data_IF_446885494682
#
_entry.id   IF_446885494682
#
_cell.length_a   1.000
_cell.length_b   1.000
_cell.length_c   1.000
_cell.angle_alpha   90.00
_cell.angle_beta   90.00
_cell.angle_gamma   90.00
#
_symmetry.space_group_name_H-M   'P 1'
#
loop_
_entity.id
_entity.type
_entity.pdbx_description
1 polymer ?
#
# COMPACT_ATOMS: atom_id res chain seq x y z
N UNK A 1 22.82 -21.03 37.68
CA UNK A 1 21.91 -21.53 36.22
C UNK A 1 21.87 -20.53 35.63
N UNK A 2 23.53 -20.11 34.49
CA UNK A 2 23.29 -19.03 33.61
C UNK A 2 21.95 -19.30 33.01
N UNK A 3 21.29 -18.27 32.67
CA UNK A 3 20.17 -18.13 31.49
C UNK A 3 20.97 -17.56 30.08
N UNK A 4 21.69 -18.39 29.37
CA UNK A 4 22.16 -17.36 27.92
C UNK A 4 21.17 -17.01 27.43
N UNK A 5 21.31 -15.79 27.62
CA UNK A 5 20.48 -15.07 26.48
C UNK A 5 20.53 -15.25 25.04
N UNK A 6 19.82 -15.72 25.12
CA UNK A 6 19.16 -16.03 23.35
C UNK A 6 18.24 -14.92 22.76
N UNK A 7 18.97 -13.95 22.87
CA UNK A 7 18.76 -13.29 21.66
C UNK A 7 17.88 -14.08 20.86
N UNK A 8 16.81 -14.07 20.30
CA UNK A 8 15.51 -14.47 19.58
C UNK A 8 16.31 -13.90 18.06
N UNK A 9 16.83 -14.42 17.55
CA UNK A 9 17.09 -14.41 15.86
C UNK A 9 15.73 -13.98 15.34
N UNK A 10 16.39 -12.44 14.67
CA UNK A 10 15.51 -11.63 13.58
C UNK A 10 15.11 -13.02 12.39
N UNK A 11 13.50 -12.50 12.59
CA UNK A 11 12.66 -13.13 11.53
C UNK A 11 13.30 -13.12 10.03
N UNK A 12 13.49 -14.32 9.42
CA UNK A 12 14.06 -14.46 8.20
C UNK A 12 12.84 -14.14 7.02
N UNK A 13 13.09 -13.81 5.78
CA UNK A 13 12.14 -13.16 4.96
C UNK A 13 12.36 -13.40 3.88
N UNK A 14 11.59 -14.66 3.01
CA UNK A 14 12.39 -15.30 1.97
C UNK A 14 11.58 -14.67 -0.01
N UNK A 15 12.22 -14.14 -0.76
CA UNK A 15 10.55 -14.42 -1.82
C UNK A 15 10.31 -15.80 -2.75
N UNK A 16 9.22 -16.12 -2.66
CA UNK A 16 8.91 -17.12 -3.75
C UNK A 16 8.64 -17.04 -4.97
N UNK A 17 8.47 -17.96 -5.93
CA UNK A 17 7.53 -18.20 -7.04
C UNK A 17 6.04 -17.67 -6.43
N UNK A 18 4.89 -17.11 -7.10
CA UNK A 18 5.41 -16.23 -8.19
C UNK A 18 5.56 -15.06 -7.72
N UNK A 19 6.68 -14.33 -7.12
CA UNK A 19 6.98 -13.36 -6.99
C UNK A 19 7.66 -12.94 -8.32
N UNK A 20 7.46 -11.59 -8.49
CA UNK A 20 8.38 -11.23 -10.27
C UNK A 20 9.90 -10.93 -9.69
N UNK A 21 10.66 -11.38 -10.83
CA UNK A 21 12.17 -11.09 -10.79
C UNK A 21 12.63 -9.26 -10.61
N UNK A 22 13.37 -9.02 -9.87
CA UNK A 22 13.76 -7.65 -9.10
C UNK A 22 13.96 -7.28 -10.52
N UNK A 23 14.06 -6.00 -10.94
CA UNK A 23 13.59 -4.93 -12.28
C UNK A 23 13.37 -5.99 -13.43
N UNK A 24 11.73 -6.42 -13.44
CA UNK A 24 11.55 -7.31 -14.33
C UNK A 24 11.15 -6.45 -15.10
N UNK A 25 10.28 -6.43 -15.95
CA UNK A 25 8.88 -5.76 -17.10
C UNK A 25 8.37 -6.98 -17.11
N UNK A 26 6.75 -6.25 -17.11
CA UNK A 26 5.72 -7.36 -17.17
C UNK A 26 4.79 -6.90 -18.24
N UNK A 27 4.46 -7.94 -19.21
CA UNK A 27 3.42 -6.60 -19.88
C UNK A 27 1.90 -7.44 -19.57
N UNK A 28 1.35 -6.86 -18.56
CA UNK A 28 0.25 -6.99 -17.93
C UNK A 28 0.08 -5.65 -16.35
N UNK A 29 -1.29 -5.77 -16.03
CA UNK A 29 -1.65 -5.27 -15.05
C UNK A 29 -1.79 -5.41 -13.81
N UNK A 30 -1.11 -6.43 -13.53
CA UNK A 30 -0.66 -7.01 -11.75
C UNK A 30 0.93 -7.38 -11.75
N UNK A 31 1.20 -7.81 -10.80
CA UNK A 31 2.00 -8.25 -9.79
C UNK A 31 2.19 -9.05 -8.29
N UNK A 32 2.61 -10.31 -8.76
CA UNK A 32 2.40 -10.90 -7.44
C UNK A 32 3.19 -10.55 -6.41
N UNK A 33 3.91 -10.09 -5.18
CA UNK A 33 4.51 -10.16 -4.35
C UNK A 33 4.43 -11.70 -3.27
N UNK A 34 5.20 -12.76 -2.88
CA UNK A 34 4.65 -13.60 -2.02
C UNK A 34 5.90 -13.88 -1.53
N UNK A 35 6.12 -13.99 -0.44
CA UNK A 35 7.03 -14.38 1.04
C UNK A 35 6.53 -15.56 1.71
N UNK A 36 8.09 -15.96 2.17
CA UNK A 36 7.72 -16.73 3.58
C UNK A 36 8.64 -16.18 4.67
N UNK A 37 7.99 -16.47 5.92
CA UNK A 37 8.53 -15.76 6.76
C UNK A 37 9.22 -16.78 7.88
N UNK A 38 9.86 -17.00 8.35
CA UNK A 38 10.26 -18.05 9.22
C UNK A 38 10.61 -17.57 10.81
N UNK A 39 10.70 -18.00 11.95
CA UNK A 39 10.86 -17.82 13.02
C UNK A 39 10.21 -18.54 14.10
N UNK A 40 11.09 -18.53 15.65
CA UNK A 40 10.44 -19.67 16.08
C UNK A 40 9.60 -19.41 16.94
N UNK A 41 8.91 -18.01 16.87
CA UNK A 41 7.31 -17.33 17.54
C UNK A 41 6.62 -17.17 16.30
N UNK A 42 5.04 -16.42 17.02
CA UNK A 42 4.33 -15.80 16.22
C UNK A 42 5.01 -14.45 15.61
N UNK A 43 4.58 -14.03 14.52
CA UNK A 43 5.30 -12.51 14.09
C UNK A 43 4.47 -12.29 13.25
N UNK A 44 4.52 -10.78 12.91
CA UNK A 44 3.66 -9.71 12.14
C UNK A 44 4.39 -10.08 10.97
N UNK A 45 4.03 -9.76 9.82
CA UNK A 45 4.59 -9.28 8.39
C UNK A 45 3.66 -8.78 7.40
N UNK A 46 4.42 -7.85 6.59
CA UNK A 46 3.69 -6.55 5.70
C UNK A 46 4.39 -6.43 4.47
N UNK A 47 3.61 -6.00 3.57
CA UNK A 47 4.27 -5.94 2.27
C UNK A 47 4.28 -4.29 2.14
N UNK A 48 5.42 -3.22 2.34
CA UNK A 48 5.20 -2.08 1.31
C UNK A 48 5.26 -1.63 0.62
N UNK A 49 4.14 -2.02 -0.30
CA UNK A 49 3.98 -1.64 -2.06
C UNK A 49 3.75 -0.22 -2.48
N UNK A 50 5.21 0.21 -3.19
CA UNK A 50 4.84 1.59 -3.75
C UNK A 50 4.69 2.84 -2.36
N UNK A 51 5.53 2.32 -1.30
CA UNK A 51 5.29 3.42 -0.42
C UNK A 51 3.96 3.71 -0.01
N UNK A 52 3.01 2.76 0.03
CA UNK A 52 2.10 2.32 0.60
C UNK A 52 1.76 2.57 2.27
N UNK A 53 2.83 2.26 2.66
CA UNK A 53 2.74 2.33 4.30
C UNK A 53 3.00 3.51 4.79
N UNK A 54 2.25 4.39 4.93
CA UNK A 54 2.32 6.02 5.46
C UNK A 54 2.36 6.61 6.99
N UNK A 55 2.42 5.53 8.29
CA UNK A 55 2.80 5.79 9.29
C UNK A 55 2.83 3.91 9.92
N UNK A 56 4.08 3.99 10.46
CA UNK A 56 4.11 2.99 11.68
C UNK A 56 4.72 3.47 12.80
N UNK A 57 3.83 3.32 14.04
CA UNK A 57 4.55 3.21 15.34
C UNK A 57 4.60 2.25 16.14
N UNK A 58 5.97 1.94 16.95
CA UNK A 58 5.79 0.54 16.90
C UNK A 58 6.02 0.07 18.39
N UNK A 59 6.00 1.62 18.88
CA UNK A 59 6.44 2.11 20.40
C UNK A 59 7.30 1.23 21.44
N UNK A 60 8.21 0.78 20.64
CA UNK A 60 9.73 -0.14 21.20
C UNK A 60 10.94 0.45 22.17
N UNK A 61 10.42 1.49 22.01
CA UNK A 61 11.85 2.53 22.81
C UNK A 61 13.40 2.60 21.68
N UNK A 62 13.02 2.54 20.74
CA UNK A 62 14.02 2.46 20.12
C UNK A 62 15.16 4.05 19.57
N UNK A 63 15.97 3.92 18.38
CA UNK A 63 16.75 4.65 18.37
C UNK A 63 15.42 5.93 18.11
N UNK A 64 15.58 7.14 18.45
CA UNK A 64 14.96 8.28 18.12
C UNK A 64 14.08 8.49 18.85
N UNK A 65 13.32 7.79 19.58
CA UNK A 65 12.32 7.85 20.54
C UNK A 65 12.96 8.11 22.21
N UNK A 66 11.61 8.45 23.22
CA UNK A 66 12.04 8.90 24.68
C UNK A 66 10.42 8.92 24.78
N UNK A 67 10.22 9.23 26.36
CA UNK A 67 9.05 9.28 26.66
C UNK A 67 8.50 10.12 26.39
N UNK A 68 8.56 11.28 25.31
CA UNK A 68 7.83 12.46 24.94
C UNK A 68 7.39 12.22 23.17
N UNK A 69 8.46 11.64 22.68
CA UNK A 69 8.74 11.32 21.13
C UNK A 69 8.56 9.88 20.98
N UNK A 70 7.77 9.58 19.86
CA UNK A 70 7.62 7.76 19.68
C UNK A 70 7.86 8.20 18.02
N UNK A 71 8.55 7.49 17.09
CA UNK A 71 8.92 7.38 15.91
C UNK A 71 8.02 6.51 15.29
N UNK A 72 7.90 7.45 13.94
CA UNK A 72 7.46 6.78 12.68
C UNK A 72 8.62 5.99 11.69
N UNK A 73 8.32 4.72 11.69
CA UNK A 73 9.12 3.96 11.12
C UNK A 73 8.96 3.64 9.62
N UNK A 74 7.82 4.14 8.96
CA UNK A 74 7.76 4.38 7.76
C UNK A 74 8.40 5.41 6.74
N UNK A 75 8.25 5.07 5.51
CA UNK A 75 9.43 6.37 4.48
C UNK A 75 8.82 8.42 5.12
N UNK A 76 7.91 7.93 5.80
CA UNK A 76 7.21 9.72 6.06
C UNK A 76 7.64 10.25 6.76
N UNK A 77 7.79 9.57 7.93
CA UNK A 77 8.73 10.57 9.23
C UNK A 77 7.33 11.19 10.31
N UNK A 78 6.41 10.72 9.88
CA UNK A 78 5.24 11.23 10.61
C UNK A 78 5.48 10.77 12.43
N UNK A 79 6.05 11.80 13.29
CA UNK A 79 6.45 11.52 14.74
C UNK A 79 5.41 11.64 15.19
N UNK A 80 5.39 10.83 15.98
CA UNK A 80 4.43 11.48 17.15
C UNK A 80 4.73 11.98 19.04
N UNK A 81 4.14 13.10 18.93
CA UNK A 81 4.44 13.39 20.53
C UNK A 81 3.46 13.29 21.58
N UNK A 82 4.03 13.78 22.89
CA UNK A 82 2.91 13.77 24.09
C UNK A 82 3.60 15.12 24.93
N UNK A 83 3.00 15.47 25.65
CA UNK A 83 3.57 16.80 26.83
C UNK A 83 3.08 16.49 27.91
N UNK A 84 4.19 16.67 28.96
CA UNK A 84 3.51 16.45 30.68
C UNK A 84 3.14 15.06 30.79
N UNK A 85 2.08 15.56 32.22
CA UNK A 85 1.45 14.47 32.52
C UNK A 85 0.79 13.67 31.72
N UNK A 86 0.47 14.09 30.84
CA UNK A 86 -0.71 13.55 29.41
C UNK A 86 0.07 12.65 28.43
N UNK A 87 1.39 11.74 28.75
CA UNK A 87 1.87 11.05 28.38
C UNK A 87 2.24 9.52 28.60
N UNK A 88 1.63 8.61 27.60
CA UNK A 88 1.31 7.35 28.38
C UNK A 88 2.61 6.95 28.53
N UNK A 89 2.89 5.48 29.45
CA UNK A 89 4.07 5.26 29.70
C UNK A 89 4.31 3.66 28.81
N UNK A 90 5.53 3.39 29.06
CA UNK A 90 6.24 2.31 28.67
C UNK A 90 5.65 0.77 28.86
N UNK A 91 4.87 0.19 28.76
CA UNK A 91 4.80 -2.14 29.05
C UNK A 91 5.25 -2.63 28.32
N UNK A 92 5.21 -4.13 28.29
CA UNK A 92 5.40 -5.18 27.82
C UNK A 92 4.21 -5.10 26.42
N UNK A 93 4.51 -5.20 25.46
CA UNK A 93 3.96 -4.93 24.31
C UNK A 93 3.17 -6.31 23.48
N UNK A 94 2.85 -6.50 22.64
CA UNK A 94 1.99 -7.53 21.55
C UNK A 94 3.40 -8.26 20.93
N UNK A 95 4.32 -7.34 20.42
CA UNK A 95 5.95 -7.60 19.69
C UNK A 95 7.12 -6.56 20.04
N UNK A 96 7.23 -7.13 21.36
CA UNK A 96 8.57 -6.23 22.01
C UNK A 96 7.63 -5.16 23.23
N UNK A 97 7.26 -4.03 22.83
CA UNK A 97 6.67 -2.78 24.28
C UNK A 97 5.64 -2.64 22.91
N UNK A 98 4.91 -1.72 24.13
CA UNK A 98 3.69 -0.94 24.15
C UNK A 98 3.76 0.25 24.52
N UNK A 99 2.76 1.02 24.63
CA UNK A 99 1.96 2.35 24.87
C UNK A 99 1.12 1.64 25.96
N UNK A 100 0.76 2.35 27.84
CA UNK A 100 -0.05 2.25 28.69
C UNK A 100 -0.26 3.11 28.73
N UNK A 101 -2.47 3.52 28.19
CA UNK A 101 -3.07 4.55 28.51
C UNK A 101 -4.12 4.57 30.01
N UNK A 102 -3.67 5.33 30.83
CA UNK A 102 -4.22 5.58 31.80
C UNK A 102 -5.79 5.68 31.49
N UNK A 103 -6.70 5.87 30.54
CA UNK A 103 -7.61 6.54 30.27
C UNK A 103 -8.17 7.65 30.53
N UNK A 104 -7.07 8.88 31.91
CA UNK A 104 -7.80 9.87 32.48
C UNK A 104 -7.30 10.92 31.17
N UNK A 105 -5.50 11.27 31.01
CA UNK A 105 -5.51 12.15 29.83
C UNK A 105 -4.40 11.98 28.99
N UNK A 106 -3.95 10.72 28.74
CA UNK A 106 -3.00 10.06 27.85
C UNK A 106 -3.42 10.19 26.38
N UNK A 107 -2.44 10.99 25.69
CA UNK A 107 -2.68 10.57 24.50
C UNK A 107 -1.07 10.74 23.20
N UNK A 108 -0.97 10.26 22.61
CA UNK A 108 0.43 10.29 21.29
C UNK A 108 -0.37 11.12 20.44
N UNK A 109 0.15 12.29 19.81
CA UNK A 109 -0.57 13.34 18.76
C UNK A 109 0.57 13.34 17.89
N UNK A 110 -0.15 13.32 16.00
CA UNK A 110 1.04 12.97 15.37
C UNK A 110 0.22 13.49 14.56
N UNK A 111 1.19 15.18 14.12
CA UNK A 111 1.10 16.55 13.48
C UNK A 111 0.46 16.29 12.02
N UNK A 112 -0.66 16.86 11.44
CA UNK A 112 -0.72 16.77 10.45
C UNK A 112 -0.21 16.45 9.07
N UNK A 113 -0.46 15.93 8.23
CA UNK A 113 0.36 15.12 7.25
C UNK A 113 -0.37 15.13 6.19
N UNK A 114 -0.26 15.61 4.65
CA UNK A 114 -0.99 15.02 3.35
C UNK A 114 -0.91 13.53 3.55
N UNK A 115 0.10 13.07 3.36
CA UNK A 115 -0.06 11.47 3.64
C UNK A 115 -0.39 10.74 4.44
N UNK A 116 -0.65 11.26 5.65
CA UNK A 116 -1.98 10.74 6.50
C UNK A 116 -3.25 11.04 5.92
N UNK A 117 -3.31 11.71 4.85
CA UNK A 117 -4.86 11.84 4.70
C UNK A 117 -5.17 11.16 3.45
N UNK A 118 -4.82 10.01 3.06
CA UNK A 118 -5.22 9.59 1.43
C UNK A 118 -6.56 9.00 0.91
N UNK A 119 -6.72 8.81 0.01
CA UNK A 119 -8.26 9.09 -0.77
C UNK A 119 -9.30 7.61 0.04
N UNK A 120 -8.20 6.60 -0.01
CA UNK A 120 -8.56 5.13 0.77
C UNK A 120 -7.77 4.68 2.00
N UNK A 121 -8.08 3.85 2.79
CA UNK A 121 -7.26 3.51 3.59
C UNK A 121 -7.09 2.16 4.29
N UNK A 122 -5.87 1.88 5.18
CA UNK A 122 -6.13 1.16 5.98
C UNK A 122 -5.26 1.53 7.42
N UNK A 123 -6.07 0.82 8.53
CA UNK A 123 -5.50 1.81 9.68
C UNK A 123 -5.69 0.07 10.42
N UNK A 124 -4.51 -0.09 10.96
CA UNK A 124 -4.03 -1.12 11.94
C UNK A 124 -3.79 -0.79 13.47
N UNK A 125 -4.53 -1.36 14.59
CA UNK A 125 -3.57 -1.35 15.53
C UNK A 125 -3.64 -2.40 16.78
N UNK A 126 -2.87 -3.35 17.41
CA UNK A 126 -2.80 -4.49 18.56
C UNK A 126 -3.12 -3.36 19.82
N UNK A 127 -4.48 -4.26 20.51
CA UNK A 127 -4.54 -3.28 21.51
C UNK A 127 -4.96 -4.28 22.71
N UNK A 128 -4.49 -3.98 23.89
CA UNK A 128 -4.88 -4.84 25.28
C UNK A 128 -6.14 -4.06 26.19
N UNK A 129 -7.23 -4.60 26.07
CA UNK A 129 -8.69 -3.72 26.71
C UNK A 129 -8.25 -4.44 28.52
N UNK A 130 -8.15 -3.31 29.54
CA UNK A 130 -8.26 -4.06 30.86
C UNK A 130 -9.14 -4.47 31.53
N UNK A 131 -9.70 -5.52 32.39
CA UNK A 131 -10.75 -5.71 33.11
C UNK A 131 -11.99 -4.51 33.05
N UNK A 132 -11.20 -3.82 33.45
CA UNK A 132 -12.67 -2.27 33.56
C UNK A 132 -13.03 -1.90 32.05
N UNK A 133 -14.17 -0.89 32.30
CA UNK A 133 -14.85 -0.71 31.18
C UNK A 133 -13.89 -0.20 29.80
N UNK A 134 -13.42 -0.65 28.96
CA UNK A 134 -12.21 -0.40 27.54
C UNK A 134 -13.35 1.04 27.11
N UNK A 135 -13.20 1.87 27.67
CA UNK A 135 -13.86 2.93 26.24
C UNK A 135 -13.31 3.95 26.33
N UNK A 136 -13.19 4.46 24.83
CA UNK A 136 -12.64 5.52 24.45
C UNK A 136 -11.92 5.31 22.93
N UNK A 137 -11.11 6.22 22.32
CA UNK A 137 -10.75 5.87 21.10
C UNK A 137 -9.30 5.65 21.12
N UNK A 138 -8.51 4.31 20.72
CA UNK A 138 -7.32 4.32 20.52
C UNK A 138 -6.43 4.77 19.49
N UNK A 139 -7.36 4.69 18.03
CA UNK A 139 -6.85 6.05 17.27
C UNK A 139 -7.64 6.98 16.45
N UNK A 140 -7.46 8.12 16.06
CA UNK A 140 -8.44 8.75 15.59
C UNK A 140 -7.93 9.91 14.89
N UNK A 141 -7.98 10.26 13.83
CA UNK A 141 -8.51 11.41 12.97
C UNK A 141 -9.85 11.99 12.69
N UNK A 142 -10.36 12.04 14.03
CA UNK A 142 -11.84 12.82 14.58
C UNK A 142 -11.86 14.00 14.99
N UNK A 143 -12.68 15.06 14.52
CA UNK A 143 -12.94 16.30 15.33
C UNK A 143 -14.38 16.36 15.64
N UNK A 144 -14.91 16.58 16.60
CA UNK A 144 -15.98 16.83 17.16
C UNK A 144 -16.65 17.75 16.22
N UNK A 145 -16.24 19.13 15.62
CA UNK A 145 -16.79 20.11 15.10
C UNK A 145 -16.79 20.31 13.50
N UNK A 146 -15.76 19.77 13.11
CA UNK A 146 -16.06 19.37 11.71
C UNK A 146 -15.87 17.83 11.32
N UNK A 147 -15.98 17.07 12.18
CA UNK A 147 -15.92 15.47 12.04
C UNK A 147 -14.15 15.46 11.57
N UNK A 148 -14.17 14.20 10.51
CA UNK A 148 -12.82 13.50 10.90
C UNK A 148 -12.47 12.61 9.52
N UNK A 149 -11.28 12.06 8.95
CA UNK A 149 -11.61 11.08 8.07
C UNK A 149 -12.14 9.71 8.85
N UNK A 150 -11.39 8.90 9.68
CA UNK A 150 -11.98 7.82 10.79
C UNK A 150 -11.37 7.92 12.10
N UNK A 151 -11.98 6.79 12.44
CA UNK A 151 -11.88 6.69 13.91
C UNK A 151 -12.11 5.27 14.56
N UNK A 152 -10.95 5.15 15.61
CA UNK A 152 -11.69 3.69 15.97
C UNK A 152 -11.55 3.82 17.72
N UNK A 153 -12.79 2.90 18.32
CA UNK A 153 -13.33 3.02 19.22
C UNK A 153 -13.44 1.42 20.24
N UNK A 154 -13.35 1.14 21.56
CA UNK A 154 -14.22 0.70 22.15
C UNK A 154 -15.69 1.33 22.55
N UNK A 155 -16.87 0.65 22.47
CA UNK A 155 -17.89 1.30 22.92
C UNK A 155 -18.42 0.94 24.11
N UNK A 156 -19.20 1.25 24.55
CA UNK A 156 -19.78 1.66 25.87
C UNK A 156 -20.51 0.29 26.22
N UNK A 157 -20.86 -0.87 25.30
CA UNK A 157 -21.12 -2.00 25.36
C UNK A 157 -20.21 -3.18 25.07
N UNK A 158 -18.39 -3.02 24.92
CA UNK A 158 -17.73 -3.64 24.88
C UNK A 158 -17.28 -3.84 23.41
N UNK A 159 -17.87 -3.48 22.23
CA UNK A 159 -17.85 -3.51 20.88
C UNK A 159 -16.84 -3.00 20.68
N UNK A 160 -16.00 -3.27 19.42
CA UNK A 160 -14.98 -2.45 18.94
C UNK A 160 -15.64 -1.77 17.60
N UNK A 161 -15.61 -0.92 17.62
CA UNK A 161 -16.32 0.35 16.21
C UNK A 161 -15.12 0.65 15.59
N UNK A 162 -15.20 0.86 14.15
CA UNK A 162 -14.59 1.96 13.56
C UNK A 162 -15.75 2.89 12.95
N UNK A 163 -15.63 4.15 12.72
CA UNK A 163 -16.21 4.90 11.36
C UNK A 163 -15.20 5.72 10.44
N UNK A 164 -15.82 5.56 9.51
CA UNK A 164 -15.01 6.12 8.49
C UNK A 164 -16.16 7.62 7.52
N UNK A 165 -15.31 8.62 7.37
CA UNK A 165 -16.58 9.67 6.72
C UNK A 165 -16.27 10.20 5.78
N UNK A 166 -16.84 10.51 4.66
CA UNK A 166 -17.04 11.17 3.33
C UNK A 166 -17.92 12.13 3.35
N UNK A 167 -18.74 12.72 2.39
CA UNK A 167 -20.01 12.94 2.47
C UNK A 167 -21.05 12.60 2.79
N UNK A 168 -20.62 11.19 3.46
CA UNK A 168 -21.71 10.04 4.21
C UNK A 168 -20.68 9.58 5.30
N UNK A 169 -21.53 9.02 6.36
CA UNK A 169 -20.55 8.14 7.50
C UNK A 169 -20.61 6.57 7.53
N UNK A 170 -19.72 6.09 7.17
CA UNK A 170 -19.46 4.60 7.50
C UNK A 170 -19.12 4.23 8.75
N UNK A 171 -20.14 3.21 9.58
CA UNK A 171 -20.34 2.70 10.46
C UNK A 171 -19.74 1.21 11.12
N UNK A 172 -18.94 1.03 11.03
CA UNK A 172 -18.85 -0.48 11.23
C UNK A 172 -18.58 -1.20 12.78
N UNK A 173 -19.44 -2.37 13.25
CA UNK A 173 -19.09 -2.63 14.32
C UNK A 173 -19.06 -3.91 14.76
N UNK A 174 -17.98 -4.46 15.91
CA UNK A 174 -18.11 -6.02 15.89
C UNK A 174 -19.35 -6.50 16.30
N UNK A 175 -20.12 -7.82 16.00
CA UNK A 175 -20.49 -8.42 16.37
C UNK A 175 -21.09 -8.81 18.05
N UNK A 176 -19.56 -9.48 18.46
CA UNK A 176 -19.09 -9.66 19.85
C UNK A 176 -18.38 -8.66 20.45
N UNK A 177 -18.68 -8.47 21.85
CA UNK A 177 -17.77 -7.74 22.69
C UNK A 177 -16.06 -8.16 22.61
N UNK A 178 -15.30 -7.31 22.70
CA UNK A 178 -14.13 -7.75 22.87
C UNK A 178 -13.95 -8.12 24.27
N UNK A 179 -12.92 -9.38 24.22
CA UNK A 179 -12.62 -10.28 25.48
C UNK A 179 -11.50 -8.82 26.31
N UNK A 180 -11.45 -9.40 26.73
CA UNK A 180 -10.30 -8.32 28.34
C UNK A 180 -8.90 -9.09 28.30
N UNK A 181 -8.17 -8.35 28.87
CA UNK A 181 -7.10 -8.97 29.38
C UNK A 181 -6.16 -9.88 28.12
N UNK A 182 -6.34 -9.66 27.20
CA UNK A 182 -5.67 -10.49 26.05
C UNK A 182 -5.56 -9.61 24.43
N UNK A 183 -4.53 -9.55 24.21
CA UNK A 183 -4.13 -8.76 22.94
C UNK A 183 -5.29 -8.96 21.66
N UNK A 184 -5.64 -8.12 20.97
CA UNK A 184 -6.37 -8.03 19.74
C UNK A 184 -5.99 -7.07 18.47
N UNK A 185 -6.38 -7.50 17.61
CA UNK A 185 -5.47 -6.94 16.56
C UNK A 185 -7.07 -6.32 15.92
N UNK A 186 -6.90 -5.48 15.28
CA UNK A 186 -7.99 -4.38 14.93
C UNK A 186 -7.46 -3.48 13.52
N UNK A 187 -8.48 -4.20 12.67
CA UNK A 187 -7.48 -3.43 11.36
C UNK A 187 -9.15 -3.05 10.75
N UNK A 188 -8.96 -1.40 9.68
CA UNK A 188 -10.02 -1.43 9.11
C UNK A 188 -9.20 -1.15 7.45
N UNK A 189 -10.16 -1.41 6.52
CA UNK A 189 -9.92 -1.14 5.53
C UNK A 189 -11.14 -0.73 4.18
N UNK A 190 -10.80 0.49 3.69
CA UNK A 190 -12.03 1.34 2.87
C UNK A 190 -10.63 1.53 1.46
N UNK A 191 -11.64 1.05 0.56
CA UNK A 191 -11.61 1.19 -1.32
C UNK A 191 -12.15 1.93 -1.65
N UNK A 192 -12.71 2.81 -1.42
CA UNK A 192 -14.12 3.97 -2.00
C UNK A 192 -15.21 3.25 -2.10
N UNK A 193 -15.52 1.61 -1.84
CA UNK A 193 -16.90 1.23 -1.97
C UNK A 193 -17.34 0.49 -0.89
N UNK A 194 -16.23 0.02 -0.32
CA UNK A 194 -16.64 -0.99 0.92
C UNK A 194 -15.59 -0.99 2.35
N UNK A 195 -16.06 -0.17 2.96
CA UNK A 195 -15.81 0.03 4.65
C UNK A 195 -15.94 -1.52 5.30
N UNK A 196 -14.85 -2.17 5.54
CA UNK A 196 -14.62 -3.30 6.31
C UNK A 196 -13.62 -3.05 7.69
N UNK A 197 -14.39 -3.44 8.56
CA UNK A 197 -13.84 -4.02 9.81
C UNK A 197 -13.10 -5.70 10.22
N UNK A 198 -12.35 -5.68 10.79
CA UNK A 198 -11.32 -6.96 11.10
C UNK A 198 -10.90 -6.83 12.58
N UNK A 199 -11.39 -8.14 12.90
CA UNK A 199 -11.01 -8.00 14.35
C UNK A 199 -10.07 -9.56 14.09
N UNK A 200 -8.39 -9.99 14.66
CA UNK A 200 -8.15 -10.53 15.09
C UNK A 200 -7.52 -11.87 13.16
N UNK A 201 -7.99 -11.14 12.09
CA UNK A 201 -7.47 -11.31 11.51
C UNK A 201 -8.99 -11.23 10.59
N UNK A 202 -10.18 -11.76 11.01
CA UNK A 202 -10.97 -12.17 10.41
C UNK A 202 -12.04 -11.03 10.33
N UNK A 203 -12.59 -10.83 9.17
CA UNK A 203 -13.49 -10.14 8.85
C UNK A 203 -15.19 -9.98 9.82
N UNK A 204 -14.98 -8.70 10.64
CA UNK A 204 -16.38 -8.60 11.41
C UNK A 204 -17.30 -7.64 10.96
N UNK A 205 -17.14 -7.09 9.96
CA UNK A 205 -18.35 -6.43 9.88
C UNK A 205 -17.82 -5.04 8.24
N UNK A 206 -19.15 -5.00 7.12
CA UNK A 206 -18.87 -4.67 6.15
C UNK A 206 -19.93 -3.88 6.11
N UNK A 207 -19.76 -2.40 5.66
CA UNK A 207 -20.59 -1.50 5.24
C UNK A 207 -20.06 -1.10 3.40
N UNK A 208 -21.26 -0.73 2.88
CA UNK A 208 -21.05 0.25 1.52
C UNK A 208 -21.29 1.39 1.80
N UNK A 209 -20.47 2.12 1.25
CA UNK A 209 -19.70 3.80 1.43
C UNK A 209 -18.86 4.05 0.02
N UNK A 210 -19.52 5.21 -0.48
CA UNK A 210 -19.13 5.25 -1.94
C UNK A 210 -18.38 6.67 -1.74
N UNK A 211 -16.99 6.81 -2.48
CA UNK A 211 -16.40 8.00 -2.71
C UNK A 211 -14.83 8.16 -2.03
N UNK A 212 -14.34 9.32 -1.64
CA UNK A 212 -13.34 9.71 -1.39
C UNK A 212 -13.32 9.90 0.09
N UNK A 213 -12.50 9.43 1.20
CA UNK A 213 -11.81 9.82 2.48
C UNK A 213 -12.51 11.36 2.66
N UNK A 214 -13.19 11.79 3.84
CA UNK A 214 -13.17 13.79 3.97
C UNK A 214 -11.89 14.12 4.39
N UNK A 215 -11.40 15.50 3.78
CA UNK A 215 -9.94 15.63 4.55
C UNK A 215 -10.39 17.38 5.00
N UNK A 216 -9.92 17.29 5.88
CA UNK A 216 -9.55 17.88 7.23
C UNK A 216 -9.07 18.32 8.07
N UNK A 217 -7.71 18.10 7.67
CA UNK A 217 -6.32 18.43 7.86
C UNK A 217 -6.17 18.18 9.98
N UNK A 218 -7.04 17.81 9.98
CA UNK A 218 -7.10 17.37 11.54
C UNK A 218 -5.29 16.27 11.68
N UNK A 219 -4.84 16.76 12.68
CA UNK A 219 -3.96 15.56 12.99
C UNK A 219 -4.69 14.07 13.65
N UNK A 220 -3.79 13.48 14.07
CA UNK A 220 -4.03 11.92 14.50
C UNK A 220 -3.40 11.85 15.78
N UNK A 221 -4.33 10.91 16.67
CA UNK A 221 -4.53 10.96 17.99
C UNK A 221 -4.51 9.83 18.33
N UNK A 222 -3.58 8.92 19.42
CA UNK A 222 -3.86 7.79 20.01
C UNK A 222 -3.71 7.95 21.11
N UNK A 223 -4.91 6.95 21.76
CA UNK A 223 -5.29 7.02 23.36
C UNK A 223 -6.65 8.17 22.76
N UNK A 224 -6.42 8.77 22.12
CA UNK A 224 -7.56 9.70 22.67
C UNK A 224 -8.41 10.28 21.22
N UNK A 225 -9.52 11.69 21.58
CA UNK A 225 -9.83 12.27 20.11
C UNK A 225 -8.87 13.94 20.24
N UNK A 226 -9.07 14.45 18.86
CA UNK A 226 -8.80 16.14 18.74
C UNK A 226 -9.62 16.38 20.07
N UNK A 227 -10.89 16.44 20.87
CA UNK A 227 -11.03 17.54 21.73
C UNK A 227 -10.77 16.95 23.31
N UNK A 228 -9.86 15.94 23.86
CA UNK A 228 -9.35 15.23 24.57
C UNK A 228 -10.36 14.96 25.53
N UNK A 229 -11.32 14.53 25.47
CA UNK A 229 -12.48 14.10 26.32
C UNK A 229 -13.00 12.48 25.85
N UNK A 230 -12.40 11.84 25.43
CA UNK A 230 -12.29 10.23 24.51
C UNK A 230 -11.20 9.57 25.12
N UNK A 231 -10.18 9.64 25.83
CA UNK A 231 -9.40 8.94 26.64
C UNK A 231 -9.27 7.75 26.60
N UNK A 232 -8.72 6.93 25.85
CA UNK A 232 -8.62 5.03 25.99
C UNK A 232 -7.85 4.90 27.14
N UNK A 233 -8.09 4.17 27.90
CA UNK A 233 -7.55 2.85 28.69
C UNK A 233 -7.36 1.29 28.33
N UNK A 234 -6.17 1.19 28.39
CA UNK A 234 -5.51 0.24 28.07
C UNK A 234 -4.09 0.39 27.33
N UNK A 235 -3.51 -1.02 26.74
CA UNK A 235 -2.42 -0.82 25.86
C UNK A 235 -2.60 -0.96 24.35
N UNK A 236 -1.88 0.12 23.38
CA UNK A 236 -1.60 -0.36 22.24
C UNK A 236 -0.69 -0.06 21.79
N UNK A 237 -0.11 -1.37 20.78
CA UNK A 237 0.84 -1.47 19.83
C UNK A 237 1.00 -1.34 18.31
N UNK A 238 1.91 -1.61 17.96
CA UNK A 238 1.97 -1.50 16.01
C UNK A 238 0.95 -1.02 15.44
N UNK A 239 0.78 0.51 15.38
CA UNK A 239 -0.13 1.51 15.07
C UNK A 239 0.51 1.38 13.68
N UNK A 240 -0.24 1.35 12.17
CA UNK A 240 0.01 1.63 10.94
C UNK A 240 -1.29 1.94 10.51
N UNK A 241 -0.72 3.19 9.41
CA UNK A 241 -1.77 3.53 8.72
C UNK A 241 -0.99 3.54 6.82
N UNK A 242 -2.06 2.71 6.23
CA UNK A 242 -1.84 2.81 4.96
C UNK A 242 -2.47 3.20 3.74
N UNK A 243 -1.88 4.05 2.91
CA UNK A 243 -2.85 5.13 2.01
C UNK A 243 -3.40 4.06 0.68
N UNK A 244 -3.77 2.50 0.70
CA UNK A 244 -4.54 1.72 0.42
C UNK A 244 -5.30 0.86 1.14
N UNK A 245 -6.57 -0.03 0.53
CA UNK A 245 -7.03 -0.75 1.37
C UNK A 245 -6.20 -2.61 0.72
N UNK A 246 -5.65 -2.83 1.81
CA UNK A 246 -5.18 -3.89 2.41
C UNK A 246 -6.22 -5.12 1.96
N UNK A 247 -5.71 -6.42 1.18
CA UNK A 247 -6.59 -7.57 1.40
C UNK A 247 -6.22 -8.32 2.67
N UNK A 248 -7.37 -8.90 2.57
CA UNK A 248 -7.80 -10.32 3.62
C UNK A 248 -5.95 -10.89 4.21
N UNK A 249 -5.54 -11.89 2.90
CA UNK A 249 -4.25 -12.22 3.69
C UNK A 249 -2.88 -11.26 4.04
N UNK A 250 -3.23 -9.81 3.63
CA UNK A 250 -2.18 -8.72 4.27
C UNK A 250 -2.78 -8.56 5.58
N UNK A 251 -3.68 -8.71 6.05
CA UNK A 251 -4.25 -8.00 7.27
C UNK A 251 -4.37 -9.64 8.01
N UNK A 252 -4.06 -10.82 7.91
CA UNK A 252 -4.12 -12.33 8.56
C UNK A 252 -2.47 -12.13 8.46
N UNK A 253 -1.69 -11.85 7.53
CA UNK A 253 -0.25 -11.69 7.87
C UNK A 253 0.23 -10.47 8.68
N UNK A 254 -0.30 -9.48 8.68
CA UNK A 254 -0.11 -8.87 9.73
C UNK A 254 -0.62 -8.79 11.44
N UNK A 255 -1.78 -9.74 11.67
CA UNK A 255 -2.16 -10.38 12.77
C UNK A 255 -1.34 -11.87 12.86
N UNK A 256 -0.67 -12.72 12.28
CA UNK A 256 -0.32 -13.73 12.42
C UNK A 256 0.57 -14.44 11.21
N UNK A 257 1.76 -13.73 10.87
CA UNK A 257 2.40 -14.58 9.98
C UNK A 257 3.10 -15.96 10.15
N UNK A 258 3.18 -16.22 11.27
CA UNK A 258 3.42 -17.46 11.62
C UNK A 258 2.52 -18.58 11.09
N UNK A 259 1.52 -18.21 10.82
CA UNK A 259 0.24 -19.20 10.08
C UNK A 259 -0.50 -18.97 8.80
N UNK A 260 -0.09 -17.70 8.95
CA UNK A 260 -0.50 -17.02 7.63
C UNK A 260 0.48 -16.34 6.42
N UNK A 261 0.35 -17.14 5.39
CA UNK A 261 1.36 -16.49 4.74
C UNK A 261 0.86 -15.13 3.78
N UNK A 262 2.20 -14.00 3.91
CA UNK A 262 2.27 -13.14 3.52
C UNK A 262 2.40 -13.16 1.75
N UNK A 263 1.23 -13.08 1.11
CA UNK A 263 0.97 -13.38 -0.39
C UNK A 263 0.13 -12.48 -0.79
N UNK A 264 0.46 -11.59 -2.00
CA UNK A 264 -1.04 -10.64 -2.31
C UNK A 264 -0.71 -10.30 -3.83
N UNK A 265 -2.14 -10.43 -4.62
CA UNK A 265 -1.58 -10.19 -6.21
C UNK A 265 -2.27 -8.37 -6.09
N UNK A 266 -1.27 -7.55 -6.39
CA UNK A 266 -1.58 -6.44 -6.90
C UNK A 266 -2.22 -6.69 -8.08
N UNK A 267 -3.47 -6.31 -8.47
CA UNK A 267 -4.36 -6.05 -9.44
C UNK A 267 -5.00 -4.38 -9.94
N UNK A 268 -5.44 -4.13 -11.17
CA UNK A 268 -5.56 -3.06 -11.75
C UNK A 268 -4.35 -2.01 -11.58
N UNK A 269 -2.83 -2.22 -11.17
CA UNK A 269 -1.95 -1.43 -11.20
C UNK A 269 -1.49 -0.73 -12.51
N UNK A 270 -2.08 0.39 -12.67
CA UNK A 270 -1.28 1.17 -14.16
C UNK A 270 -0.10 1.32 -14.56
N UNK A 271 0.41 1.59 -15.51
CA UNK A 271 1.29 1.38 -15.98
C UNK A 271 2.34 2.44 -15.51
N UNK A 272 3.49 2.08 -14.99
CA UNK A 272 4.77 2.68 -13.79
C UNK A 272 5.61 1.41 -13.60
N UNK A 273 6.63 2.25 -12.34
CA UNK A 273 7.53 1.58 -11.74
C UNK A 273 7.41 1.41 -10.51
N UNK A 274 6.96 -0.18 -9.84
CA UNK A 274 6.75 -0.16 -8.76
C UNK A 274 7.79 -0.96 -7.71
N UNK A 275 7.68 0.18 -6.52
CA UNK A 275 8.92 -0.61 -5.69
C UNK A 275 8.28 -1.20 -4.41
N UNK A 276 8.72 -2.29 -3.94
CA UNK A 276 8.36 -3.10 -2.51
C UNK A 276 9.24 -3.65 -2.15
N UNK A 277 9.13 -3.70 -0.42
CA UNK A 277 9.72 -4.33 0.23
C UNK A 277 9.16 -4.80 1.33
N UNK A 278 9.26 -6.16 1.55
CA UNK A 278 8.50 -7.11 2.86
C UNK A 278 9.42 -7.00 4.36
N UNK A 279 8.48 -6.86 5.05
CA UNK A 279 9.04 -6.49 6.76
C UNK A 279 8.70 -8.07 7.61
N UNK A 280 9.26 -7.80 8.54
CA UNK A 280 8.69 -9.16 9.70
C UNK A 280 9.19 -8.67 10.77
N UNK A 281 8.97 -8.91 11.66
CA UNK A 281 8.93 -8.84 13.24
C UNK A 281 8.36 -9.92 13.67
N UNK A 282 9.06 -10.02 15.12
CA UNK A 282 8.60 -11.53 15.87
C UNK A 282 8.46 -10.64 17.37
N UNK A 283 7.86 -11.53 17.99
CA UNK A 283 7.48 -10.95 19.52
C UNK A 283 7.90 -10.15 20.63
N UNK A 284 9.66 -10.17 20.36
CA UNK A 284 10.36 -9.83 20.96
C UNK A 284 10.59 -8.19 20.42
N UNK A 285 10.07 -7.66 19.19
CA UNK A 285 10.55 -6.48 19.08
C UNK A 285 11.27 -6.41 18.08
N UNK A 286 12.23 -7.91 17.04
CA UNK A 286 13.38 -7.84 16.97
C UNK A 286 12.39 -7.43 14.77
N UNK A 287 13.10 -6.56 14.33
CA UNK A 287 12.47 -6.62 12.90
C UNK A 287 13.46 -6.94 12.14
N UNK A 288 12.84 -7.75 10.73
CA UNK A 288 13.94 -7.94 9.48
C UNK A 288 13.10 -7.20 8.03
N UNK A 289 14.20 -7.28 6.97
CA UNK A 289 13.22 -6.32 5.86
C UNK A 289 14.03 -7.11 4.74
N UNK A 290 13.37 -7.34 3.94
CA UNK A 290 13.76 -7.38 2.59
C UNK A 290 15.01 -6.28 1.91
N UNK A 291 15.59 -6.46 1.04
CA UNK A 291 16.18 -5.39 0.07
C UNK A 291 14.86 -5.02 -0.95
N UNK A 292 14.59 -3.83 -1.11
CA UNK A 292 13.75 -2.95 -2.04
C UNK A 292 14.15 -3.95 -3.75
N UNK A 293 12.73 -4.62 -3.77
CA UNK A 293 12.66 -5.36 -5.17
C UNK A 293 11.67 -4.04 -6.16
N UNK A 294 11.95 -3.83 -7.74
CA UNK A 294 11.43 -2.91 -8.67
C UNK A 294 10.72 -4.31 -9.59
N UNK A 295 9.63 -3.90 -10.00
CA UNK A 295 9.14 -4.33 -11.12
C UNK A 295 8.21 -2.88 -11.66
N UNK A 296 8.45 -3.37 -13.41
CA UNK A 296 7.77 -2.40 -14.09
C UNK A 296 6.63 -2.67 -14.93
N UNK A 297 5.34 -2.09 -14.70
CA UNK A 297 4.53 -2.70 -15.20
C UNK A 297 3.91 -1.72 -16.70
N UNK A 298 3.56 -2.60 -17.53
CA UNK A 298 3.51 -1.88 -18.86
C UNK A 298 2.71 -2.76 -19.42
N UNK A 299 1.45 -2.24 -19.63
CA UNK A 299 -0.07 -3.43 -20.32
C UNK A 299 0.05 -2.82 -21.79
N UNK A 300 0.74 -2.47 -22.13
CA UNK A 300 0.79 -1.61 -23.90
C UNK A 300 2.42 -1.37 -24.51
N UNK A 301 3.01 -2.96 -23.98
CA UNK A 301 4.60 -2.16 -24.65
C UNK A 301 4.49 -1.77 -26.00
N UNK A 302 5.57 -1.00 -26.49
CA UNK A 302 5.97 -1.13 -28.03
C UNK A 302 6.20 -2.26 -28.55
N UNK A 303 5.50 -2.74 -29.87
CA UNK A 303 5.42 -3.83 -30.59
C UNK A 303 7.38 -3.53 -31.07
N UNK A 304 8.39 -4.54 -31.31
CA UNK A 304 9.27 -4.27 -31.97
C UNK A 304 9.17 -4.97 -33.09
N UNK A 305 9.52 -4.43 -34.08
CA UNK A 305 9.24 -5.03 -35.45
C UNK A 305 10.32 -4.72 -36.03
N UNK A 306 10.72 -5.52 -37.28
CA UNK A 306 11.83 -6.16 -37.87
C UNK A 306 11.80 -6.28 -39.89
N UNK A 307 10.39 -5.32 -39.69
CA UNK A 307 10.22 -5.64 -41.46
C UNK A 307 9.04 -4.31 -41.77
N UNK A 308 8.59 -4.56 -42.87
CA UNK A 308 7.40 -3.38 -43.53
C UNK A 308 6.56 -4.64 -43.33
N UNK A 309 5.38 -4.35 -42.55
CA UNK A 309 3.98 -4.53 -42.76
C UNK A 309 2.64 -3.64 -42.45
N UNK A 310 1.59 -4.12 -42.16
CA UNK A 310 0.49 -3.63 -41.66
C UNK A 310 0.19 -3.27 -40.21
N UNK A 311 -0.10 -2.16 -39.68
CA UNK A 311 0.02 -1.97 -38.20
C UNK A 311 -1.41 -1.66 -37.58
N UNK A 312 -1.73 -3.10 -37.63
CA UNK A 312 -3.29 -3.85 -37.07
C UNK A 312 -3.53 -3.45 -35.85
N UNK A 313 -2.97 -2.83 -34.39
CA UNK A 313 -3.27 -3.16 -33.33
C UNK A 313 -4.19 -1.09 -32.81
N UNK A 314 -4.85 -1.52 -32.46
CA UNK A 314 -5.90 0.04 -31.93
C UNK A 314 -5.15 0.46 -30.91
N UNK A 315 -4.58 1.71 -30.72
CA UNK A 315 -3.72 2.42 -29.29
C UNK A 315 -2.35 1.27 -29.31
N UNK A 316 -1.96 1.05 -30.27
CA UNK A 316 -0.82 -0.23 -30.30
C UNK A 316 0.50 0.97 -30.38
N UNK A 317 1.41 0.51 -29.80
CA UNK A 317 3.02 1.55 -30.18
C UNK A 317 3.61 0.53 -31.34
N UNK A 318 4.66 0.66 -31.83
CA UNK A 318 5.66 0.30 -32.59
C UNK A 318 6.79 0.77 -32.69
N UNK A 319 8.15 0.07 -32.89
CA UNK A 319 9.55 0.33 -32.70
C UNK A 319 10.05 -0.36 -33.31
N UNK A 320 10.74 0.36 -34.81
CA UNK A 320 11.64 0.03 -35.58
C UNK A 320 12.99 -0.63 -34.42
N UNK A 321 13.06 -1.94 -34.99
CA UNK A 321 14.34 -2.59 -34.35
C UNK A 321 15.53 -3.07 -34.85
N UNK A 322 15.32 -2.53 -36.57
CA UNK A 322 16.37 -2.47 -37.80
C UNK A 322 16.03 -0.96 -38.77
N UNK A 323 16.88 -0.87 -39.61
CA UNK A 323 16.56 -0.25 -40.92
C UNK A 323 15.63 -1.87 -41.91
N UNK A 324 15.15 -1.15 -42.20
CA UNK A 324 13.36 -1.82 -43.05
C UNK A 324 13.71 -1.10 -44.73
N UNK A 325 13.55 -2.30 -45.67
CA UNK A 325 13.03 -1.60 -46.95
C UNK A 325 11.62 -2.82 -47.55
N UNK A 326 11.15 -1.76 -48.58
CA UNK A 326 9.94 -2.49 -49.45
C UNK A 326 9.91 -1.72 -50.80
N UNK A 327 9.86 -2.90 -51.55
CA UNK A 327 9.18 -2.72 -53.11
C UNK A 327 8.42 -1.58 -53.24
N UNK A 328 7.18 -1.29 -52.38
CA UNK A 328 6.44 -0.51 -52.77
C UNK A 328 5.93 0.23 -51.13
N UNK A 329 4.79 0.30 -50.62
CA UNK A 329 4.97 0.83 -50.02
C UNK A 329 4.96 -0.35 -48.59
N UNK A 330 5.86 0.94 -47.52
CA UNK A 330 6.15 0.04 -46.76
C UNK A 330 5.58 -0.41 -45.21
N UNK A 331 4.71 0.73 -44.53
CA UNK A 331 3.96 0.73 -43.67
C UNK A 331 2.46 0.68 -43.67
N UNK A 332 1.49 0.33 -43.47
CA UNK A 332 0.11 0.27 -43.74
C UNK A 332 -0.23 0.49 -42.56
N UNK A 333 -1.38 1.83 -42.22
CA UNK A 333 -2.10 2.48 -41.33
C UNK A 333 -3.24 1.28 -40.93
N UNK A 334 -3.58 0.31 -40.43
CA UNK A 334 -5.06 -0.09 -40.63
C UNK A 334 -6.01 -0.16 -38.99
N UNK A 335 -5.98 1.07 -38.03
CA UNK A 335 -6.16 0.94 -36.57
C UNK A 335 -6.14 2.87 -36.41
N UNK A 336 -6.72 3.07 -35.27
CA UNK A 336 -6.85 4.30 -34.53
C UNK A 336 -5.76 4.19 -33.59
N UNK A 337 -5.51 5.06 -33.49
CA UNK A 337 -4.34 5.62 -32.50
C UNK A 337 -3.52 4.92 -32.27
N UNK A 338 -2.15 4.71 -33.54
CA UNK A 338 -1.09 4.25 -33.78
C UNK A 338 0.08 4.63 -33.92
N UNK A 339 1.01 4.39 -33.18
CA UNK A 339 2.19 5.03 -32.95
C UNK A 339 3.51 4.55 -33.67
N UNK A 340 4.41 4.44 -34.35
CA UNK A 340 5.30 4.15 -35.23
C UNK A 340 6.55 4.60 -34.49
N UNK A 341 7.36 4.14 -33.86
CA UNK A 341 8.61 5.00 -33.60
C UNK A 341 10.02 4.53 -33.83
N UNK A 342 10.28 5.27 -35.22
CA UNK A 342 11.57 4.37 -36.10
C UNK A 342 13.10 3.86 -35.24
N UNK A 343 12.47 4.64 -34.13
CA UNK A 343 14.35 4.78 -33.57
C UNK A 343 15.61 4.90 -34.11
N UNK A 344 15.39 5.96 -34.42
CA UNK A 344 16.63 6.41 -36.03
C UNK A 344 16.89 5.58 -37.13
N UNK A 345 16.14 4.43 -37.02
CA UNK A 345 15.98 3.47 -38.11
C UNK A 345 15.54 4.13 -39.48
N UNK A 346 16.38 3.16 -40.80
CA UNK A 346 15.77 4.08 -42.01
C UNK A 346 14.24 3.06 -42.75
N UNK A 347 13.66 3.67 -43.23
CA UNK A 347 12.73 3.00 -44.29
C UNK A 347 12.78 3.49 -45.26
N UNK A 348 13.17 2.35 -45.95
CA UNK A 348 13.58 2.34 -47.55
C UNK A 348 12.10 2.18 -48.03
N UNK A 349 11.29 3.10 -48.79
CA UNK A 349 10.46 2.16 -49.76
C UNK A 349 10.35 2.54 -50.90
N UNK A 350 9.02 2.76 -52.07
CA UNK A 350 9.27 2.54 -53.75
C UNK A 350 10.49 2.35 -54.09
N UNK A 351 11.06 0.84 -53.89
CA UNK A 351 12.37 1.00 -54.45
C UNK A 351 12.38 -0.04 -55.70
N UNK A 352 11.05 -0.72 -56.71
CA UNK A 352 10.92 -1.15 -57.55
C UNK A 352 9.20 -1.11 -58.00
N UNK A 353 8.31 -0.29 -57.05
CA UNK A 353 7.40 -0.12 -57.61
C UNK A 353 6.91 1.38 -56.71
N UNK A 354 5.43 1.65 -57.05
CA UNK A 354 5.21 3.01 -56.37
C UNK A 354 4.68 3.02 -55.04
N UNK A 355 4.97 3.71 -54.12
CA UNK A 355 4.14 3.66 -52.66
C UNK A 355 4.48 4.58 -52.11
N UNK A 356 4.33 3.97 -50.45
CA UNK A 356 4.88 5.17 -49.47
C UNK A 356 5.54 4.74 -48.47
N UNK A 357 5.83 5.46 -47.69
CA UNK A 357 7.18 4.56 -46.36
C UNK A 357 6.08 4.03 -45.54
N UNK A 358 4.97 5.42 -45.36
CA UNK A 358 3.88 4.87 -43.86
C UNK A 358 2.69 5.24 -44.48
N UNK A 359 1.89 4.40 -44.84
CA UNK A 359 0.41 4.81 -45.92
C UNK A 359 -0.91 4.88 -44.42
N UNK A 360 -1.68 5.96 -44.73
CA UNK A 360 -2.60 5.89 -44.05
C UNK A 360 -3.60 6.09 -44.78
N UNK A 361 -4.36 6.11 -46.08
CA UNK A 361 -5.31 6.40 -46.80
C UNK A 361 -6.60 5.93 -46.28
N UNK A 362 -6.67 5.04 -45.33
CA UNK A 362 -8.40 4.76 -45.12
C UNK A 362 -8.27 5.90 -43.72
N UNK A 363 -7.43 6.66 -43.86
CA UNK A 363 -7.91 7.85 -42.55
C UNK A 363 -7.72 7.65 -41.09
N UNK A 364 -7.30 7.09 -40.50
CA UNK A 364 -7.50 6.28 -39.04
C UNK A 364 -6.98 7.61 -38.41
N UNK A 365 -7.56 7.73 -37.17
CA UNK A 365 -7.48 8.98 -36.47
C UNK A 365 -5.97 8.66 -35.53
N UNK A 366 -5.24 10.07 -35.02
CA UNK A 366 -4.51 10.46 -34.07
C UNK A 366 -3.33 9.30 -34.50
N UNK A 367 -2.58 8.88 -35.51
CA UNK A 367 -1.22 8.29 -35.76
C UNK A 367 -0.31 9.14 -35.69
N UNK A 368 0.87 8.96 -34.47
CA UNK A 368 1.80 9.32 -34.78
C UNK A 368 3.35 8.67 -35.33
N UNK A 369 4.11 9.27 -36.05
CA UNK A 369 4.96 8.49 -36.78
C UNK A 369 6.32 9.87 -36.16
N UNK A 370 7.13 9.07 -35.14
CA UNK A 370 8.32 9.36 -34.44
C UNK A 370 9.88 9.12 -35.39
N UNK A 371 10.62 9.53 -34.60
CA UNK A 371 12.32 9.29 -35.22
C UNK A 371 12.23 7.99 -36.52
N UNK A 372 11.92 8.57 -37.36
CA UNK A 372 11.98 7.53 -38.38
C UNK A 372 13.15 8.29 -39.93
N UNK A 373 13.64 7.37 -40.29
CA UNK A 373 14.64 8.15 -41.04
C UNK A 373 14.09 7.77 -42.21
N UNK A 374 13.03 8.27 -43.70
CA UNK A 374 12.64 7.94 -44.30
C UNK A 374 13.11 8.18 -45.44
N UNK A 375 13.82 7.46 -46.33
CA UNK A 375 14.50 7.00 -47.60
C UNK A 375 13.21 6.30 -48.99
N UNK A 376 12.88 7.47 -50.05
CA UNK A 376 12.20 6.99 -51.40
C UNK A 376 13.90 6.39 -51.75
N UNK A 377 13.33 5.03 -52.20
CA UNK A 377 14.36 4.17 -53.61
C UNK A 377 14.25 4.86 -54.78
N UNK A 378 15.40 4.86 -55.04
CA UNK A 378 15.27 5.36 -56.63
C UNK A 378 14.48 4.38 -57.22
N UNK A 379 13.01 4.61 -58.03
CA UNK A 379 12.70 3.35 -59.06
C UNK A 379 13.16 4.15 -60.33
N UNK A 380 14.18 3.14 -60.93
CA UNK A 380 14.55 2.97 -62.39
C UNK A 380 13.67 2.71 -63.13
#
# INVERSE_FOLDING_TARGET
>A
MFFAYFAFAVPAITFYSPTDANNSFVSRTWTYVNTSISDAGNVTAFIDFDRGLVGWWRFNNESGENSTKFRDWSAYGNNGTCVGSNCPTNTTGKFGNALDFDGVDDYVVVPYSASLEPDYITVEAWIYPPTGIPQGYFVSNWNSSSNGSFLFQITLTGNLQADIANATEGIATSQMSISKDAWHHTAITYNGTDFKLYLDGNLSDTKNVTGILRKDSNPLFIGNRFDLKRNFSGNVDEVKIWNRALSPEEINASYNAGVYRLYHNFTNTPDGIYNYTAYAQDLAGNVNQTATKQVVIDANPPYGIYACQNLTRAGGSYILMQNVSSAGTCFTIKENNVTLDGAGYTINYSKTAAGYAIDNQLGYNFTTIKNANILQGNST
#
